data_IF_270732463896
#
_entry.id   IF_270732463896
#
_cell.length_a   1.000
_cell.length_b   1.000
_cell.length_c   1.000
_cell.angle_alpha   90.00
_cell.angle_beta   90.00
_cell.angle_gamma   90.00
#
_symmetry.space_group_name_H-M   'P 1'
#
loop_
_entity.id
_entity.type
_entity.pdbx_description
1 polymer ?
#
# COMPACT_ATOMS: atom_id res chain seq x y z
N UNK A 1 14.92 -20.27 -2.88
CA UNK A 1 14.87 -19.75 -2.00
C UNK A 1 15.77 -19.06 -0.64
N UNK A 2 15.17 -18.52 -0.10
CA UNK A 2 16.23 -17.51 0.87
C UNK A 2 17.62 -18.79 1.57
N UNK A 3 17.26 -19.58 1.42
CA UNK A 3 18.27 -20.83 2.02
C UNK A 3 19.44 -21.10 0.40
N UNK A 4 18.84 -21.13 -0.79
CA UNK A 4 19.62 -20.89 -1.85
C UNK A 4 20.65 -19.87 -2.19
N UNK A 5 20.04 -19.00 -1.51
CA UNK A 5 20.75 -17.28 -1.60
C UNK A 5 21.77 -17.33 -0.58
N UNK A 6 21.82 -17.63 0.52
CA UNK A 6 22.66 -17.67 1.38
C UNK A 6 23.65 -18.84 1.47
N UNK A 7 23.72 -20.01 0.77
CA UNK A 7 24.42 -21.18 0.41
C UNK A 7 25.26 -20.22 -0.82
N UNK A 8 25.28 -19.59 -1.53
CA UNK A 8 26.18 -18.33 -2.61
C UNK A 8 27.17 -17.99 -1.78
N UNK A 9 27.10 -17.72 -0.02
CA UNK A 9 28.44 -17.09 0.63
C UNK A 9 28.87 -17.97 1.32
N UNK A 10 28.65 -19.54 0.83
CA UNK A 10 29.74 -20.92 1.19
C UNK A 10 31.06 -20.15 0.68
N UNK A 11 32.00 -20.62 1.21
CA UNK A 11 33.48 -20.63 0.58
C UNK A 11 33.23 -21.70 -0.82
N UNK A 12 34.42 -21.58 -1.90
CA UNK A 12 34.52 -22.31 -2.78
C UNK A 12 36.29 -22.43 -2.79
N UNK A 13 36.48 -23.45 -3.89
CA UNK A 13 37.79 -24.07 -3.65
C UNK A 13 38.70 -23.40 -4.10
N UNK A 14 38.26 -22.00 -4.62
CA UNK A 14 39.53 -21.24 -5.42
C UNK A 14 39.91 -20.12 -4.05
N UNK A 15 39.01 -19.66 -3.53
CA UNK A 15 39.23 -19.18 -2.11
C UNK A 15 39.99 -19.77 -1.24
N UNK A 16 39.74 -21.10 -1.00
CA UNK A 16 40.31 -22.14 -0.24
C UNK A 16 41.73 -22.75 -0.95
N UNK A 17 41.95 -22.43 -2.37
CA UNK A 17 43.47 -22.49 -2.68
C UNK A 17 44.75 -21.95 -1.99
N UNK A 18 45.55 -22.89 -1.77
CA UNK A 18 46.32 -22.50 -0.71
C UNK A 18 46.54 -21.71 0.45
N UNK A 19 45.55 -21.92 1.14
CA UNK A 19 45.32 -21.67 2.60
C UNK A 19 45.52 -23.18 3.18
N UNK A 20 46.22 -22.68 4.62
CA UNK A 20 45.95 -24.03 5.62
C UNK A 20 44.90 -24.46 6.20
N UNK A 21 44.78 -25.13 7.18
CA UNK A 21 43.45 -26.03 7.94
C UNK A 21 43.38 -24.22 8.43
N UNK A 22 43.65 -23.77 9.61
CA UNK A 22 43.51 -22.85 10.07
C UNK A 22 42.79 -21.44 9.30
N UNK A 23 43.62 -21.08 7.81
CA UNK A 23 42.98 -20.24 7.60
C UNK A 23 41.91 -20.44 6.94
N UNK A 24 41.53 -22.10 6.56
CA UNK A 24 40.86 -22.18 5.79
C UNK A 24 39.40 -21.77 7.08
N UNK A 25 39.52 -22.76 8.47
CA UNK A 25 38.41 -22.41 9.35
C UNK A 25 38.03 -20.96 9.65
N UNK A 26 39.00 -20.34 9.43
CA UNK A 26 38.68 -18.83 9.72
C UNK A 26 38.05 -18.09 8.76
N UNK A 27 38.23 -18.54 6.92
CA UNK A 27 37.74 -18.24 5.73
C UNK A 27 36.00 -18.27 6.05
N UNK A 28 35.73 -19.69 6.56
CA UNK A 28 34.41 -20.40 6.29
C UNK A 28 33.79 -19.79 7.73
N UNK A 29 34.26 -19.60 9.04
CA UNK A 29 33.65 -18.44 10.02
C UNK A 29 33.15 -17.48 9.65
N UNK A 30 34.09 -16.42 9.02
CA UNK A 30 34.09 -15.37 8.50
C UNK A 30 32.84 -15.24 7.57
N UNK A 31 32.46 -16.28 6.55
CA UNK A 31 31.62 -16.35 5.76
C UNK A 31 30.23 -16.75 6.33
N UNK A 32 30.20 -17.69 7.44
CA UNK A 32 28.94 -17.66 8.46
C UNK A 32 28.58 -16.69 8.95
N UNK A 33 29.40 -15.77 9.60
CA UNK A 33 28.85 -14.54 10.03
C UNK A 33 28.27 -13.79 9.17
N UNK A 34 28.86 -13.84 7.77
CA UNK A 34 28.07 -12.49 7.23
C UNK A 34 26.55 -13.23 6.50
N UNK A 35 26.63 -14.62 6.48
CA UNK A 35 25.16 -15.50 6.10
C UNK A 35 24.58 -14.79 7.52
N UNK A 36 24.47 -15.23 8.85
CA UNK A 36 23.87 -14.81 10.07
C UNK A 36 23.43 -13.49 9.62
N UNK A 37 24.27 -12.68 9.41
CA UNK A 37 24.12 -11.12 9.80
C UNK A 37 22.88 -10.40 8.35
N UNK A 38 23.41 -11.24 7.09
CA UNK A 38 22.23 -11.39 6.32
C UNK A 38 20.86 -11.77 6.83
N UNK A 39 20.96 -13.02 7.11
CA UNK A 39 19.67 -13.54 7.52
C UNK A 39 19.04 -12.80 8.56
N UNK A 40 19.68 -11.85 9.69
CA UNK A 40 19.01 -11.84 11.07
C UNK A 40 18.36 -10.39 9.96
N UNK A 41 19.22 -9.20 9.10
CA UNK A 41 18.28 -8.40 8.74
C UNK A 41 17.05 -8.79 7.89
N UNK A 42 17.13 -10.24 7.23
CA UNK A 42 16.04 -10.19 6.86
C UNK A 42 14.81 -10.47 7.60
N UNK A 43 15.26 -10.85 8.17
CA UNK A 43 13.89 -11.39 9.48
C UNK A 43 13.63 -10.31 10.37
N UNK A 44 14.58 -9.62 10.64
CA UNK A 44 14.35 -8.41 11.25
C UNK A 44 13.31 -7.48 10.55
N UNK A 45 13.34 -7.05 9.38
CA UNK A 45 12.29 -6.64 8.56
C UNK A 45 11.06 -7.04 8.09
N UNK A 46 11.08 -8.81 8.15
CA UNK A 46 9.84 -9.52 8.07
C UNK A 46 9.26 -9.22 9.34
N UNK A 47 9.91 -9.35 10.22
CA UNK A 47 8.90 -8.93 11.74
C UNK A 47 8.35 -7.99 11.56
N UNK A 48 9.15 -6.54 11.45
CA UNK A 48 8.79 -5.15 11.65
C UNK A 48 7.52 -5.38 10.76
N UNK A 49 7.50 -5.80 9.60
CA UNK A 49 6.75 -5.51 8.11
C UNK A 49 4.78 -6.30 9.02
N UNK A 50 5.73 -7.41 9.71
CA UNK A 50 4.66 -8.26 9.87
C UNK A 50 3.66 -7.45 11.31
N UNK A 51 4.49 -6.75 11.90
CA UNK A 51 3.64 -6.08 13.29
C UNK A 51 3.36 -4.73 12.78
N UNK A 52 3.78 -3.83 11.68
CA UNK A 52 3.19 -3.02 11.26
C UNK A 52 1.58 -3.44 10.72
N UNK A 53 1.68 -4.53 9.81
CA UNK A 53 0.26 -4.82 9.25
C UNK A 53 -0.50 -5.38 10.38
N UNK A 54 -0.43 -5.99 11.71
CA UNK A 54 -0.63 -6.35 12.95
C UNK A 54 -1.32 -4.71 13.23
N UNK A 55 -0.23 -3.59 13.34
CA UNK A 55 -0.89 -2.37 13.96
C UNK A 55 -1.80 -1.68 12.90
N UNK A 56 -1.76 -1.93 11.77
CA UNK A 56 -3.15 -1.02 10.75
C UNK A 56 -4.16 -2.02 10.99
N UNK A 57 -4.22 -3.20 11.67
CA UNK A 57 -5.92 -3.86 11.62
C UNK A 57 -6.73 -2.81 12.80
N UNK A 58 -5.92 -2.36 13.72
CA UNK A 58 -6.71 -2.13 14.58
C UNK A 58 -7.15 -0.38 14.11
N UNK A 59 -6.03 0.48 13.40
CA UNK A 59 -6.24 1.71 12.93
C UNK A 59 -7.06 1.97 12.11
N UNK A 60 -6.89 0.76 11.04
CA UNK A 60 -7.98 0.89 9.91
C UNK A 60 -10.02 0.64 10.87
N UNK A 61 -10.09 -0.38 11.83
CA UNK A 61 -10.93 -0.46 12.44
C UNK A 61 -11.73 1.01 12.90
N UNK A 62 -10.74 1.66 13.53
CA UNK A 62 -10.59 3.00 14.51
C UNK A 62 -11.03 4.41 13.59
N UNK A 63 -10.88 3.92 12.34
CA UNK A 63 -10.64 5.29 11.65
C UNK A 63 -12.11 5.72 11.40
N UNK A 64 -12.38 7.21 11.10
CA UNK A 64 -13.37 7.97 11.23
C UNK A 64 -14.63 6.90 9.56
N UNK A 65 -15.25 7.39 10.04
CA UNK A 65 -16.38 6.47 8.56
C UNK A 65 -17.18 8.20 8.89
N UNK A 66 -17.23 8.43 7.30
CA UNK A 66 -18.16 9.75 6.42
C UNK A 66 -19.40 9.11 5.65
N UNK A 67 -19.82 10.06 5.17
CA UNK A 67 -21.05 9.82 4.70
C UNK A 67 -21.76 8.85 4.89
N UNK A 68 -22.34 8.89 6.02
CA UNK A 68 -23.26 7.77 6.13
C UNK A 68 -22.63 6.74 6.20
N UNK A 69 -21.23 6.40 6.28
CA UNK A 69 -20.35 4.65 7.05
C UNK A 69 -20.11 4.53 5.58
N UNK A 70 -20.25 4.93 4.29
CA UNK A 70 -20.12 5.00 3.44
C UNK A 70 -18.77 4.72 2.43
N UNK A 71 -18.06 5.87 3.58
CA UNK A 71 -16.52 6.52 3.33
C UNK A 71 -16.01 5.78 4.25
N UNK A 72 -14.30 5.65 4.20
CA UNK A 72 -13.51 5.56 5.40
C UNK A 72 -12.32 6.31 5.45
N UNK A 73 -12.18 6.89 6.28
CA UNK A 73 -11.13 8.71 6.21
C UNK A 73 -9.99 7.51 6.92
N UNK A 74 -8.65 7.18 6.07
CA UNK A 74 -7.64 6.88 6.95
C UNK A 74 -6.59 8.34 6.93
N UNK A 75 -6.14 8.47 8.45
CA UNK A 75 -5.10 9.64 8.70
C UNK A 75 -3.67 9.63 7.66
N UNK A 76 -3.80 8.37 7.61
CA UNK A 76 -2.16 8.11 7.42
C UNK A 76 -2.12 7.34 5.81
N UNK A 77 -1.12 7.38 5.08
CA UNK A 77 -1.55 7.06 3.82
C UNK A 77 -0.57 5.58 3.98
N UNK A 78 -0.14 4.37 2.95
CA UNK A 78 0.55 3.26 2.64
C UNK A 78 0.12 2.31 4.11
N UNK A 79 -0.68 2.72 4.43
CA UNK A 79 -1.48 1.46 5.49
C UNK A 79 -2.23 0.25 4.94
N UNK A 80 -1.72 -0.57 5.11
CA UNK A 80 -2.47 -1.66 4.25
C UNK A 80 -3.97 -2.41 4.83
N UNK A 81 -5.05 -1.56 4.43
CA UNK A 81 -5.97 -1.22 4.65
C UNK A 81 -7.45 -2.25 4.12
N UNK A 82 -7.17 -2.64 2.71
CA UNK A 82 -8.10 -3.66 2.10
C UNK A 82 -8.51 -4.48 2.56
N UNK A 83 -7.60 -5.22 3.35
CA UNK A 83 -8.58 -6.57 3.50
C UNK A 83 -9.61 -6.59 5.10
N UNK A 84 -9.14 -5.74 5.91
CA UNK A 84 -9.94 -5.07 6.92
C UNK A 84 -11.39 -4.52 6.21
N UNK A 85 -11.19 -3.97 5.51
CA UNK A 85 -12.39 -3.00 4.61
C UNK A 85 -12.65 -4.11 4.13
N UNK A 86 -12.28 -5.30 3.25
CA UNK A 86 -13.11 -5.82 2.68
C UNK A 86 -14.09 -6.90 3.46
N UNK A 87 -13.07 -7.57 4.39
CA UNK A 87 -13.63 -8.57 5.07
C UNK A 87 -14.66 -8.03 6.08
N UNK A 88 -14.44 -6.87 7.05
CA UNK A 88 -15.43 -6.56 8.44
C UNK A 88 -16.18 -5.25 7.65
N UNK A 89 -16.14 -4.45 6.94
CA UNK A 89 -17.08 -3.08 6.55
C UNK A 89 -17.33 -3.27 4.90
N UNK A 90 -18.16 -4.04 5.07
CA UNK A 90 -19.24 -4.52 3.43
C UNK A 90 -20.04 -3.38 2.68
N UNK A 91 -20.31 -2.12 4.00
CA UNK A 91 -20.90 -0.96 3.63
C UNK A 91 -19.98 0.37 2.99
N UNK A 92 -18.61 0.20 2.95
CA UNK A 92 -17.83 0.86 2.48
C UNK A 92 -17.45 0.91 0.79
N UNK A 93 -17.55 1.67 0.50
CA UNK A 93 -17.51 1.95 -0.93
C UNK A 93 -15.90 2.76 -1.33
N UNK A 94 -15.77 3.55 -0.52
CA UNK A 94 -14.45 4.13 -1.14
C UNK A 94 -13.49 4.48 0.24
N UNK A 95 -12.65 4.97 0.12
CA UNK A 95 -11.66 4.80 1.40
C UNK A 95 -10.53 5.94 1.18
N UNK A 96 -10.80 7.12 1.86
CA UNK A 96 -10.00 8.65 1.69
C UNK A 96 -8.79 8.44 2.38
N UNK A 97 -7.54 8.61 1.84
CA UNK A 97 -5.67 8.81 2.70
C UNK A 97 -4.93 9.91 1.73
N UNK A 98 -4.21 10.38 2.63
CA UNK A 98 -3.28 11.46 2.30
C UNK A 98 -2.14 10.70 0.99
N UNK A 99 -1.54 11.37 0.31
CA UNK A 99 -1.07 10.55 -0.61
C UNK A 99 0.76 10.27 0.18
N UNK A 100 1.99 9.98 -0.42
CA UNK A 100 2.97 10.00 0.40
C UNK A 100 3.66 10.86 0.78
N UNK A 101 3.57 11.56 -0.29
CA UNK A 101 4.30 13.65 0.44
C UNK A 101 3.10 14.65 0.74
N UNK A 102 2.27 14.11 1.19
CA UNK A 102 1.25 14.90 1.85
C UNK A 102 0.53 16.27 1.41
N UNK A 103 0.64 16.14 -0.41
CA UNK A 103 0.51 17.04 -1.21
C UNK A 103 -1.06 16.96 -1.63
N UNK A 104 -1.78 15.82 -1.32
CA UNK A 104 -2.87 15.72 -1.84
C UNK A 104 -3.60 14.13 -1.07
N UNK A 105 -4.83 14.53 -1.27
CA UNK A 105 -5.95 12.87 -0.73
C UNK A 105 -6.15 11.95 -1.87
N UNK A 106 -6.17 10.69 -1.69
CA UNK A 106 -6.49 10.16 -2.64
C UNK A 106 -7.88 9.64 -2.17
N UNK A 107 -8.56 9.43 -2.60
CA UNK A 107 -10.06 8.33 -3.16
C UNK A 107 -10.00 7.30 -4.14
N UNK A 108 -10.08 6.61 -2.69
CA UNK A 108 -10.14 4.91 -3.90
C UNK A 108 -11.16 4.11 -3.78
N UNK A 109 -11.52 2.83 -4.61
CA UNK A 109 -12.78 2.38 -4.60
C UNK A 109 -12.43 1.33 -3.72
N UNK A 110 -13.16 0.53 -2.87
CA UNK A 110 -13.09 -0.90 -2.40
C UNK A 110 -13.26 -1.69 -3.26
N UNK A 111 -12.35 -2.85 -3.75
CA UNK A 111 -12.94 -4.37 -4.23
C UNK A 111 -13.97 -4.64 -3.46
N UNK A 112 -14.23 -5.53 -4.70
CA UNK A 112 -15.30 -6.72 -4.02
C UNK A 112 -15.08 -8.15 -2.87
N UNK A 113 -13.63 -8.23 -3.67
CA UNK A 113 -12.58 -9.26 -2.49
C UNK A 113 -11.18 -8.63 -2.37
N UNK A 114 -10.29 -9.16 -1.68
CA UNK A 114 -8.90 -8.50 -2.13
C UNK A 114 -8.10 -9.40 -2.66
N UNK A 115 -7.97 -8.75 -3.49
CA UNK A 115 -6.86 -8.94 -4.82
C UNK A 115 -7.51 -8.55 -6.15
N UNK A 116 -8.98 -8.01 -6.11
CA UNK A 116 -9.68 -8.21 -7.10
C UNK A 116 -9.60 -7.28 -8.27
N UNK A 117 -9.33 -6.79 -9.08
CA UNK A 117 -9.40 -5.10 -9.78
C UNK A 117 -11.25 -4.84 -10.03
N UNK A 118 -12.17 -5.41 -9.59
CA UNK A 118 -12.99 -5.34 -9.30
C UNK A 118 -14.05 -4.39 -8.43
N UNK A 119 -14.28 -3.17 -8.45
CA UNK A 119 -14.74 -2.51 -7.06
C UNK A 119 -16.22 -2.39 -7.05
N UNK A 120 -16.41 -2.96 -5.74
CA UNK A 120 -17.96 -2.79 -5.14
C UNK A 120 -18.68 -1.11 -5.82
N UNK A 121 -17.84 -0.06 -5.97
CA UNK A 121 -18.23 0.89 -6.70
C UNK A 121 -17.48 1.58 -7.31
N UNK A 122 -17.12 2.08 -8.55
CA UNK A 122 -16.10 2.89 -9.17
C UNK A 122 -16.75 4.22 -9.49
N UNK A 123 -15.70 5.36 -9.72
CA UNK A 123 -15.68 6.30 -9.98
C UNK A 123 -16.89 6.43 -11.13
N UNK A 124 -17.62 7.83 -11.01
CA UNK A 124 -18.52 7.98 -12.13
C UNK A 124 -17.72 8.01 -13.51
N UNK A 125 -18.12 7.45 -14.78
CA UNK A 125 -17.70 7.17 -15.75
C UNK A 125 -17.23 8.66 -16.75
N UNK A 126 -17.90 9.46 -16.21
CA UNK A 126 -17.57 11.16 -16.80
C UNK A 126 -16.26 11.41 -16.21
N UNK A 127 -15.69 10.98 -15.23
CA UNK A 127 -14.53 11.36 -14.38
C UNK A 127 -13.17 10.90 -15.61
N UNK A 128 -13.30 9.64 -15.82
CA UNK A 128 -12.47 9.06 -16.74
C UNK A 128 -11.45 9.49 -17.22
N UNK A 129 -10.20 9.49 -16.67
CA UNK A 129 -8.77 9.79 -17.53
C UNK A 129 -8.87 11.96 -17.19
N UNK A 130 -9.62 12.04 -17.09
CA UNK A 130 -9.69 14.10 -16.53
C UNK A 130 -8.52 14.41 -15.55
N UNK A 131 -8.14 15.27 -15.67
CA UNK A 131 -7.13 15.72 -14.91
C UNK A 131 -7.73 17.35 -14.43
N UNK A 132 -7.15 17.87 -13.65
CA UNK A 132 -7.21 19.23 -12.72
C UNK A 132 -8.27 20.20 -13.03
N UNK A 133 -8.24 21.09 -13.98
CA UNK A 133 -9.21 21.52 -14.62
C UNK A 133 -10.36 21.31 -15.41
N UNK A 134 -9.81 20.89 -16.27
CA UNK A 134 -10.81 19.17 -16.78
C UNK A 134 -11.56 18.94 -15.51
N UNK A 135 -11.08 17.76 -14.61
CA UNK A 135 -11.54 17.28 -13.85
C UNK A 135 -12.85 18.34 -12.88
N UNK A 136 -12.28 19.36 -13.00
CA UNK A 136 -12.70 21.10 -11.80
C UNK A 136 -14.16 20.65 -12.74
N UNK A 137 -13.95 21.14 -13.85
CA UNK A 137 -15.02 21.35 -14.52
C UNK A 137 -16.45 20.93 -14.77
N UNK A 138 -15.87 19.36 -14.36
CA UNK A 138 -17.50 18.10 -14.50
C UNK A 138 -17.70 17.86 -13.14
N UNK A 139 -16.90 18.09 -12.36
CA UNK A 139 -17.33 17.79 -10.58
C UNK A 139 -17.38 19.06 -10.05
N UNK A 140 -17.14 20.21 -10.57
CA UNK A 140 -17.10 21.51 -9.72
C UNK A 140 -16.42 21.51 -8.11
N UNK A 141 -15.57 20.63 -8.07
CA UNK A 141 -14.29 20.59 -7.06
C UNK A 141 -13.14 21.30 -7.93
N UNK A 142 -13.01 22.11 -7.13
CA UNK A 142 -11.35 23.49 -7.66
C UNK A 142 -10.55 22.79 -7.62
N UNK A 143 -9.89 22.23 -6.66
CA UNK A 143 -9.19 21.12 -6.37
C UNK A 143 -9.04 19.76 -6.46
N UNK A 144 -9.68 19.33 -7.30
CA UNK A 144 -9.13 18.30 -7.83
C UNK A 144 -8.09 18.39 -8.66
N UNK A 145 -7.43 17.01 -8.86
CA UNK A 145 -6.63 16.61 -9.25
C UNK A 145 -6.11 15.94 -10.66
N UNK A 146 -7.16 14.82 -9.83
CA UNK A 146 -7.17 13.59 -11.35
C UNK A 146 -8.10 12.62 -10.74
N UNK A 147 -8.93 11.65 -11.96
CA UNK A 147 -9.22 10.97 -11.77
C UNK A 147 -8.26 9.69 -12.82
N UNK A 148 -8.07 8.18 -12.32
CA UNK A 148 -7.77 7.79 -13.17
C UNK A 148 -8.29 6.64 -14.27
N UNK A 149 -7.97 7.01 -15.89
CA UNK A 149 -8.71 5.83 -16.40
C UNK A 149 -9.43 4.73 -16.13
N UNK A 150 -9.28 3.91 -15.23
CA UNK A 150 -10.49 2.33 -14.90
C UNK A 150 -10.80 3.17 -13.55
N UNK A 151 -10.97 4.27 -13.47
CA UNK A 151 -11.99 4.61 -12.56
C UNK A 151 -11.89 4.06 -11.17
N UNK A 152 -10.65 3.57 -10.52
CA UNK A 152 -10.69 2.86 -8.98
C UNK A 152 -10.10 3.83 -8.00
N UNK A 153 -9.28 5.00 -8.73
CA UNK A 153 -8.90 5.95 -7.85
C UNK A 153 -8.65 7.45 -8.53
N UNK A 154 -8.95 8.34 -7.73
CA UNK A 154 -8.77 9.59 -8.08
C UNK A 154 -8.62 10.43 -7.13
N UNK A 155 -8.43 11.99 -6.94
CA UNK A 155 -8.13 12.77 -5.68
C UNK A 155 -8.51 14.36 -6.11
N UNK A 156 -7.80 14.89 -4.92
CA UNK A 156 -8.17 16.34 -4.56
C UNK A 156 -6.92 17.03 -3.90
N UNK A 157 -6.83 17.93 -3.43
CA UNK A 157 -5.56 18.24 -2.80
C UNK A 157 -6.07 18.83 -1.47
N UNK A 158 -7.20 18.74 -1.34
CA UNK A 158 -7.41 18.92 -0.06
C UNK A 158 -8.52 17.94 0.93
N UNK A 159 -8.80 17.23 1.52
CA UNK A 159 -9.47 16.27 2.53
C UNK A 159 -10.86 17.12 2.18
N UNK A 160 -11.24 18.12 1.75
CA UNK A 160 -12.69 18.64 1.98
C UNK A 160 -12.93 18.05 0.60
N UNK A 161 -12.21 18.47 -0.59
CA UNK A 161 -12.33 18.39 -1.88
C UNK A 161 -12.26 16.76 -2.44
N UNK A 162 -11.53 16.23 -1.48
CA UNK A 162 -11.99 14.94 -1.43
C UNK A 162 -13.21 14.29 -1.09
N UNK A 163 -13.62 14.91 -0.14
CA UNK A 163 -15.11 14.21 0.39
C UNK A 163 -15.71 14.57 -0.48
N UNK A 164 -15.39 16.02 -0.79
CA UNK A 164 -16.73 16.04 -2.16
C UNK A 164 -17.17 15.75 -3.08
N UNK A 165 -15.64 15.19 -3.83
CA UNK A 165 -15.44 13.97 -5.03
C UNK A 165 -16.37 12.95 -4.31
N UNK A 166 -16.19 12.31 -3.30
CA UNK A 166 -16.67 10.61 -2.51
C UNK A 166 -18.52 10.89 -2.80
N UNK A 167 -18.86 12.44 -2.12
CA UNK A 167 -20.44 12.45 -2.59
C UNK A 167 -21.02 12.63 -3.64
N UNK A 168 -20.46 12.94 -4.46
CA UNK A 168 -20.52 13.14 -5.94
C UNK A 168 -20.29 11.67 -6.60
N UNK A 169 -19.59 10.94 -6.48
CA UNK A 169 -19.34 9.36 -6.27
C UNK A 169 -20.42 8.51 -5.85
N UNK A 170 -20.72 9.07 -4.89
CA UNK A 170 -22.23 8.31 -3.85
C UNK A 170 -23.37 8.43 -4.54
N UNK A 171 -23.38 9.99 -4.73
CA UNK A 171 -24.91 10.30 -5.85
C UNK A 171 -24.85 9.99 -7.21
N UNK A 172 -24.04 10.33 -8.03
CA UNK A 172 -23.71 9.37 -9.47
C UNK A 172 -24.41 8.43 -9.28
N UNK A 173 -25.80 7.81 -9.53
CA UNK A 173 -26.37 6.35 -9.75
C UNK A 173 -25.39 5.22 -10.65
N UNK A 174 -25.79 4.73 -10.38
CA UNK A 174 -24.85 3.05 -11.18
C UNK A 174 -25.69 3.43 -12.71
#
# INVERSE_FOLDING_TARGET
GLSSLLAQLNTHWMEEQGLDADAKAQLQETRFREAIAITRKFLDHAISKKLAQIRSVETVRQAPRLLGGRVLHLQEGGMPWTRVVVDEMPDVLFVIYPDSDGNQYQLKTVPVEAGSFTARRDLPKSWSGLRDQELAAVTGVLDSVFCHLNLFIGGARSLDGTVRLAELALAAGV
#
